data_IF_258329078652
#
_entry.id   IF_258329078652
#
_cell.length_a   1.000
_cell.length_b   1.000
_cell.length_c   1.000
_cell.angle_alpha   90.00
_cell.angle_beta   90.00
_cell.angle_gamma   90.00
#
_symmetry.space_group_name_H-M   'P 1'
#
loop_
_entity.id
_entity.type
_entity.pdbx_description
1 polymer ?
#
# COMPACT_ATOMS: atom_id res chain seq x y z
N UNK A 1 -60.28 4.52 46.70
CA UNK A 1 -60.28 3.72 45.20
C UNK A 1 -59.90 4.61 44.62
N UNK A 2 -59.09 5.98 44.85
CA UNK A 2 -57.98 7.08 44.02
C UNK A 2 -56.81 6.78 43.96
N UNK A 3 -56.03 5.82 45.32
CA UNK A 3 -54.42 5.95 44.75
C UNK A 3 -54.02 4.68 44.01
N UNK A 4 -55.00 4.37 43.51
CA UNK A 4 -54.27 2.81 42.42
C UNK A 4 -54.22 3.72 41.32
N UNK A 5 -54.78 4.67 40.62
CA UNK A 5 -54.72 5.29 39.69
C UNK A 5 -54.14 6.23 39.20
N UNK A 6 -52.88 6.76 40.37
CA UNK A 6 -52.12 7.78 40.52
C UNK A 6 -50.81 7.01 40.05
N UNK A 7 -50.27 5.64 40.72
CA UNK A 7 -49.35 4.84 40.79
C UNK A 7 -49.29 4.45 39.14
N UNK A 8 -50.12 3.87 38.46
CA UNK A 8 -50.49 3.02 37.40
C UNK A 8 -50.55 4.25 36.30
N UNK A 9 -50.67 5.58 36.29
CA UNK A 9 -50.14 6.74 35.84
C UNK A 9 -48.73 6.90 35.68
N UNK A 10 -48.12 6.90 36.92
CA UNK A 10 -46.67 7.43 37.38
C UNK A 10 -45.48 6.35 36.09
N UNK A 11 -46.30 4.77 36.42
CA UNK A 11 -45.24 3.66 35.89
C UNK A 11 -45.54 3.86 34.55
N UNK A 12 -46.43 4.15 33.71
CA UNK A 12 -46.46 4.52 32.18
C UNK A 12 -45.92 5.44 31.77
N UNK A 13 -45.42 6.91 32.30
CA UNK A 13 -44.91 7.62 32.01
C UNK A 13 -43.23 7.01 32.48
N UNK A 14 -42.73 6.61 33.57
CA UNK A 14 -41.34 5.83 33.54
C UNK A 14 -41.35 4.97 32.42
N UNK A 15 -42.18 3.62 31.97
CA UNK A 15 -42.27 2.73 30.83
C UNK A 15 -42.07 3.67 29.65
N UNK A 16 -42.64 4.72 29.44
CA UNK A 16 -42.56 5.52 28.21
C UNK A 16 -41.55 6.69 28.36
N UNK A 17 -40.51 6.48 28.93
CA UNK A 17 -39.55 7.54 28.90
C UNK A 17 -38.28 6.56 28.92
N UNK A 18 -38.05 4.75 29.55
CA UNK A 18 -37.42 3.97 29.39
C UNK A 18 -37.23 3.40 27.74
N UNK A 19 -38.59 3.35 27.41
CA UNK A 19 -39.01 2.99 25.66
C UNK A 19 -38.31 4.15 24.96
N UNK A 20 -38.19 5.59 25.06
CA UNK A 20 -37.77 6.41 24.32
C UNK A 20 -36.38 6.78 24.07
N UNK A 21 -35.67 6.17 25.05
CA UNK A 21 -34.17 5.94 25.53
C UNK A 21 -33.30 4.85 24.94
N UNK A 22 -34.62 3.76 24.99
CA UNK A 22 -33.91 2.17 24.30
C UNK A 22 -34.12 2.67 22.86
N UNK A 23 -35.12 3.43 22.42
CA UNK A 23 -35.10 3.46 20.40
C UNK A 23 -34.65 4.66 20.21
N UNK A 24 -34.23 5.32 21.30
CA UNK A 24 -33.52 6.50 20.86
C UNK A 24 -31.69 5.97 20.50
N UNK A 25 -31.63 4.76 21.30
CA UNK A 25 -29.88 4.12 20.96
C UNK A 25 -29.89 3.58 19.65
N UNK A 26 -31.27 3.18 18.97
CA UNK A 26 -31.34 1.86 18.04
C UNK A 26 -31.31 3.38 16.67
N UNK A 27 -31.37 4.12 16.97
CA UNK A 27 -31.11 5.23 15.91
C UNK A 27 -30.36 6.50 15.85
N UNK A 28 -29.11 6.12 16.54
CA UNK A 28 -28.21 6.66 15.99
C UNK A 28 -27.63 5.78 14.92
N UNK A 29 -28.04 6.17 13.29
CA UNK A 29 -27.23 6.17 12.43
C UNK A 29 -26.11 6.27 12.76
N UNK A 30 -25.00 5.03 12.16
CA UNK A 30 -23.75 4.65 12.46
C UNK A 30 -23.40 5.84 10.83
N UNK A 31 -23.56 6.81 10.83
CA UNK A 31 -23.19 7.87 9.77
C UNK A 31 -22.58 8.70 10.02
N UNK A 32 -21.99 8.61 11.50
CA UNK A 32 -21.11 9.98 12.00
C UNK A 32 -19.70 9.34 11.51
N UNK A 33 -19.01 10.01 10.42
CA UNK A 33 -17.94 10.05 10.55
C UNK A 33 -17.45 8.78 9.20
N UNK A 34 -17.19 9.65 8.00
CA UNK A 34 -16.06 9.22 7.30
C UNK A 34 -15.00 10.41 7.76
N UNK A 35 -14.27 9.55 8.66
CA UNK A 35 -13.65 10.65 9.08
C UNK A 35 -12.33 10.47 8.19
N UNK A 36 -11.66 11.11 7.51
CA UNK A 36 -10.99 11.15 6.14
C UNK A 36 -9.81 10.64 6.66
N UNK A 37 -9.21 9.22 6.39
CA UNK A 37 -7.92 8.88 6.98
C UNK A 37 -7.37 9.34 5.84
N UNK A 38 -6.75 10.28 6.32
CA UNK A 38 -5.25 10.65 6.08
C UNK A 38 -4.49 10.62 6.75
N UNK A 39 -3.17 10.59 5.91
CA UNK A 39 -1.79 10.52 6.69
C UNK A 39 -0.76 11.31 6.23
N UNK A 40 -0.64 12.53 6.81
CA UNK A 40 0.24 13.57 6.51
C UNK A 40 1.87 13.23 6.74
N UNK A 41 2.66 13.76 5.79
CA UNK A 41 4.25 13.64 5.68
C UNK A 41 4.41 14.80 5.71
N UNK A 42 5.25 15.49 6.64
CA UNK A 42 6.18 16.50 7.24
C UNK A 42 7.19 16.75 6.15
N UNK A 43 8.27 15.87 5.96
CA UNK A 43 9.32 15.46 5.28
C UNK A 43 8.75 15.94 3.39
N UNK A 44 7.58 15.71 3.05
CA UNK A 44 7.27 15.68 1.95
C UNK A 44 6.34 16.96 1.44
N UNK A 45 5.43 17.44 2.66
CA UNK A 45 4.71 18.04 2.30
C UNK A 45 3.19 17.68 2.29
N UNK A 46 3.01 16.43 1.44
CA UNK A 46 2.45 15.64 1.32
C UNK A 46 1.34 14.97 1.98
N UNK A 47 0.38 14.29 1.50
CA UNK A 47 -0.65 13.49 2.01
C UNK A 47 -1.17 12.09 1.38
N UNK A 48 -1.23 10.78 1.90
CA UNK A 48 -2.26 9.87 1.83
C UNK A 48 -3.13 9.86 2.07
N UNK A 49 -4.53 9.71 1.01
CA UNK A 49 -6.13 9.42 1.68
C UNK A 49 -6.29 7.77 1.26
N UNK A 50 -8.17 7.77 1.66
CA UNK A 50 -7.93 6.60 1.33
C UNK A 50 -9.07 6.93 0.48
N UNK A 51 -9.52 8.08 -0.39
CA UNK A 51 -10.71 8.11 -1.20
C UNK A 51 -10.14 7.00 -2.36
N UNK A 52 -9.37 6.42 -2.93
CA UNK A 52 -9.25 5.64 -3.98
C UNK A 52 -8.19 4.23 -3.42
N UNK A 53 -8.17 4.10 -1.95
CA UNK A 53 -7.56 2.94 -0.92
C UNK A 53 -6.35 2.58 -0.77
N UNK A 54 -5.71 3.93 -1.31
CA UNK A 54 -4.01 4.26 -1.31
C UNK A 54 -3.67 4.03 0.01
N UNK A 55 -4.14 4.69 1.11
CA UNK A 55 -3.85 4.33 2.86
C UNK A 55 -3.87 3.20 2.57
N UNK A 56 -4.94 2.78 2.83
CA UNK A 56 -5.33 1.19 3.15
C UNK A 56 -4.06 0.10 2.72
N UNK A 57 -3.87 0.46 1.39
CA UNK A 57 -2.67 -0.67 0.63
C UNK A 57 -1.45 0.00 1.64
N UNK A 58 -1.02 1.51 1.63
CA UNK A 58 0.10 1.52 2.62
C UNK A 58 0.58 1.06 3.21
N UNK A 59 -0.84 1.53 4.53
CA UNK A 59 -0.37 0.43 5.94
C UNK A 59 -0.28 -1.09 6.38
N UNK A 60 -1.23 -1.66 4.84
CA UNK A 60 -0.76 -2.72 4.88
C UNK A 60 -0.23 -3.56 4.48
N UNK A 61 1.11 -2.83 3.30
CA UNK A 61 1.96 -3.41 2.65
C UNK A 61 2.86 -3.01 3.33
N UNK A 62 3.65 -2.42 4.51
CA UNK A 62 5.03 -1.97 4.92
C UNK A 62 5.14 -0.45 4.47
N UNK A 63 4.19 -0.19 3.75
CA UNK A 63 4.53 1.53 2.99
C UNK A 63 5.66 2.24 3.40
N UNK A 64 5.55 2.48 4.67
CA UNK A 64 7.09 3.43 5.04
C UNK A 64 8.21 2.94 5.17
N UNK A 65 7.98 1.48 4.57
CA UNK A 65 9.55 1.10 4.29
C UNK A 65 9.80 0.43 2.87
N UNK A 66 8.32 0.27 2.18
CA UNK A 66 8.38 -0.29 0.96
C UNK A 66 8.33 0.85 -0.18
N UNK A 67 7.41 2.01 0.15
CA UNK A 67 7.43 3.05 -1.05
C UNK A 67 7.94 4.43 -0.26
N UNK A 68 8.06 4.27 1.17
CA UNK A 68 8.70 5.64 1.78
C UNK A 68 7.22 6.79 1.42
N UNK A 69 7.89 7.80 1.88
CA UNK A 69 6.76 8.88 1.55
C UNK A 69 6.48 9.29 0.58
N UNK A 70 4.93 10.07 0.61
CA UNK A 70 4.34 10.74 -0.73
C UNK A 70 5.30 11.98 -1.11
N UNK A 71 5.36 11.59 -2.62
CA UNK A 71 6.18 12.67 -3.08
C UNK A 71 4.98 13.51 -4.57
N UNK A 72 3.91 13.47 -4.40
CA UNK A 72 2.61 13.88 -4.93
C UNK A 72 1.60 13.59 -3.86
N UNK A 73 0.30 14.64 -4.28
CA UNK A 73 -0.85 14.06 -4.28
C UNK A 73 -1.63 12.70 -4.70
N UNK A 74 -2.65 12.41 -4.60
CA UNK A 74 -3.06 11.95 -5.39
C UNK A 74 -3.74 12.56 -6.78
N UNK A 75 -3.53 12.33 -8.18
CA UNK A 75 -4.15 12.74 -9.10
C UNK A 75 -4.61 11.86 -10.21
N UNK A 76 -5.24 12.01 -11.56
CA UNK A 76 -5.64 11.47 -12.44
C UNK A 76 -4.78 11.21 -13.40
N UNK A 77 -3.78 10.25 -13.92
CA UNK A 77 -3.25 10.08 -15.06
C UNK A 77 -3.71 9.28 -16.04
N UNK A 78 -3.98 9.28 -17.18
CA UNK A 78 -4.83 8.86 -18.16
C UNK A 78 -6.01 7.98 -17.64
N UNK A 79 -6.51 9.05 -16.90
CA UNK A 79 -7.60 8.67 -16.44
C UNK A 79 -7.42 7.75 -15.31
N UNK A 80 -6.90 7.25 -14.87
CA UNK A 80 -6.52 6.22 -13.58
C UNK A 80 -6.07 7.20 -12.35
N UNK A 81 -6.47 6.85 -10.94
CA UNK A 81 -5.60 7.64 -9.85
C UNK A 81 -4.39 6.66 -9.57
N UNK A 82 -3.50 7.50 -9.51
CA UNK A 82 -2.09 7.98 -9.29
C UNK A 82 -1.38 8.44 -7.98
N UNK A 83 -0.83 7.70 -7.51
CA UNK A 83 -0.20 8.80 -6.33
C UNK A 83 1.67 8.09 -6.35
N UNK A 84 2.24 8.98 -6.29
CA UNK A 84 3.61 8.69 -6.93
C UNK A 84 4.34 8.54 -5.07
N UNK A 85 5.21 7.90 -4.54
CA UNK A 85 6.53 8.00 -3.34
C UNK A 85 7.23 7.91 -3.72
N UNK A 86 8.44 8.30 -2.73
CA UNK A 86 9.79 8.14 -3.10
C UNK A 86 10.50 6.68 -3.48
N UNK A 87 9.87 5.99 -3.39
CA UNK A 87 10.32 4.54 -3.89
C UNK A 87 9.19 3.66 -4.88
N UNK A 88 8.04 3.74 -5.15
CA UNK A 88 7.19 3.96 -5.93
C UNK A 88 6.08 4.67 -6.69
N UNK A 89 4.91 3.84 -7.44
CA UNK A 89 3.77 4.92 -7.53
C UNK A 89 2.76 3.51 -7.38
N UNK A 90 1.57 4.08 -6.57
CA UNK A 90 -0.13 3.43 -6.50
C UNK A 90 -0.66 3.55 -7.93
N UNK A 91 -1.13 2.52 -8.01
CA UNK A 91 -1.97 2.94 -9.20
C UNK A 91 -3.68 1.83 -9.15
N UNK A 92 -4.54 2.77 -9.20
CA UNK A 92 -5.72 2.31 -8.55
C UNK A 92 -6.79 1.82 -10.04
N UNK A 93 -6.72 0.41 -10.46
CA UNK A 93 -7.33 0.00 -11.77
C UNK A 93 -8.87 -0.17 -11.81
N UNK A 94 -9.48 1.20 -11.51
CA UNK A 94 -10.91 1.07 -11.29
C UNK A 94 -11.68 0.23 -12.42
N UNK A 95 -11.13 0.26 -13.19
CA UNK A 95 -11.81 -0.83 -14.91
C UNK A 95 -12.15 -2.02 -14.72
N UNK A 96 -10.51 -2.60 -13.92
CA UNK A 96 -10.81 -4.17 -13.22
C UNK A 96 -12.25 -4.30 -12.17
N UNK A 97 -12.19 -5.52 -12.14
CA UNK A 97 -13.14 -6.17 -11.25
C UNK A 97 -12.64 -5.71 -9.69
N UNK A 98 -13.00 -5.29 -8.57
CA UNK A 98 -12.45 -5.16 -7.36
C UNK A 98 -11.59 -4.08 -7.45
N UNK A 99 -11.75 -3.33 -7.73
CA UNK A 99 -11.09 -1.86 -8.43
C UNK A 99 -9.01 -2.35 -7.61
N UNK A 100 -8.34 -2.94 -8.04
CA UNK A 100 -7.10 -3.47 -7.22
C UNK A 100 -6.53 -1.96 -7.29
N UNK A 101 -5.31 -2.15 -6.09
CA UNK A 101 -4.58 -1.38 -6.29
C UNK A 101 -3.41 -1.95 -5.98
N UNK A 102 -2.05 -1.62 -7.37
CA UNK A 102 -1.50 -2.18 -7.64
C UNK A 102 0.23 -1.31 -7.50
N UNK A 103 0.91 -2.18 -7.28
CA UNK A 103 2.78 -0.87 -7.93
C UNK A 103 2.60 -1.03 -9.26
N UNK A 104 2.43 0.74 -9.52
CA UNK A 104 3.24 0.70 -10.92
C UNK A 104 5.00 0.44 -11.37
N UNK A 105 4.89 0.10 -12.26
CA UNK A 105 6.09 -0.19 -13.28
C UNK A 105 6.96 0.65 -13.07
N UNK A 106 7.35 1.67 -12.80
CA UNK A 106 8.07 2.86 -12.69
C UNK A 106 9.67 2.39 -12.69
N UNK A 107 10.13 1.33 -12.42
CA UNK A 107 11.64 0.71 -12.87
C UNK A 107 11.63 0.11 -14.37
N UNK A 108 10.80 -0.06 -14.43
CA UNK A 108 10.92 -0.66 -15.88
C UNK A 108 10.67 0.62 -16.73
N UNK A 109 9.33 1.05 -16.57
CA UNK A 109 9.23 2.60 -17.29
C UNK A 109 10.87 3.19 -17.62
N UNK A 110 11.38 3.48 -16.80
CA UNK A 110 12.93 4.37 -16.42
C UNK A 110 13.93 3.69 -17.22
N UNK A 111 13.56 2.27 -17.17
CA UNK A 111 15.04 1.16 -17.80
C UNK A 111 14.50 1.92 -18.96
N UNK A 112 13.31 1.68 -19.49
CA UNK A 112 12.94 1.83 -20.88
C UNK A 112 13.52 2.93 -21.64
N UNK A 113 12.54 4.54 -21.11
CA UNK A 113 12.92 5.52 -21.40
C UNK A 113 15.22 5.73 -21.52
N UNK A 114 15.65 4.79 -20.03
CA UNK A 114 17.48 5.02 -20.28
C UNK A 114 17.57 3.98 -21.49
N UNK A 115 16.68 2.66 -22.24
CA UNK A 115 17.33 2.06 -23.33
C UNK A 115 18.37 0.79 -22.49
N UNK A 116 17.75 1.01 -21.36
CA UNK A 116 18.68 -0.03 -20.35
C UNK A 116 17.85 -1.70 -20.39
N UNK A 117 18.56 -2.78 -20.81
CA UNK A 117 18.12 -4.32 -21.23
C UNK A 117 18.70 -5.02 -19.81
N UNK A 118 18.15 -5.55 -18.86
CA UNK A 118 18.91 -6.33 -17.95
C UNK A 118 18.81 -7.90 -18.50
N UNK A 119 19.91 -8.22 -18.15
CA UNK A 119 20.23 -9.71 -18.98
C UNK A 119 19.57 -10.29 -18.70
N UNK A 120 18.73 -11.25 -18.92
CA UNK A 120 17.78 -12.64 -19.32
C UNK A 120 18.86 -13.79 -18.33
N UNK A 121 18.23 -14.27 -16.95
CA UNK A 121 19.11 -15.46 -16.58
C UNK A 121 18.98 -16.46 -17.46
N UNK A 122 19.78 -17.58 -17.09
CA UNK A 122 19.63 -19.20 -18.39
C UNK A 122 19.52 -20.04 -16.37
N UNK A 123 18.33 -20.66 -16.54
CA UNK A 123 18.06 -21.78 -15.52
C UNK A 123 19.12 -22.38 -14.95
N UNK A 124 20.45 -22.72 -16.00
CA UNK A 124 21.53 -23.62 -16.08
C UNK A 124 22.32 -23.02 -14.83
N UNK A 125 22.51 -21.60 -14.26
CA UNK A 125 23.23 -20.72 -13.67
C UNK A 125 23.26 -20.23 -12.36
N UNK A 126 21.83 -20.95 -11.62
CA UNK A 126 21.17 -20.63 -10.81
C UNK A 126 22.36 -20.94 -9.84
N UNK A 127 22.77 -19.75 -8.78
CA UNK A 127 23.57 -20.25 -7.76
C UNK A 127 22.95 -20.59 -6.44
N UNK A 128 23.36 -21.55 -5.58
CA UNK A 128 23.13 -21.13 -3.90
C UNK A 128 22.16 -19.99 -3.46
N UNK A 129 21.64 -19.44 -2.97
CA UNK A 129 20.98 -18.44 -2.46
C UNK A 129 20.18 -17.75 -3.85
N UNK A 130 19.59 -18.01 -4.55
CA UNK A 130 19.36 -17.29 -6.28
C UNK A 130 18.13 -18.28 -6.26
N UNK A 131 17.02 -17.63 -6.79
CA UNK A 131 15.27 -18.04 -7.59
C UNK A 131 15.51 -17.81 -8.53
N UNK A 132 15.15 -18.59 -9.67
CA UNK A 132 14.81 -18.25 -11.52
C UNK A 132 13.04 -18.11 -11.23
N UNK A 133 12.83 -17.10 -12.22
CA UNK A 133 11.29 -17.08 -12.40
C UNK A 133 11.05 -16.63 -13.98
N UNK A 134 10.75 -17.99 -14.42
CA UNK A 134 10.77 -18.39 -15.57
C UNK A 134 9.79 -17.55 -16.54
N UNK A 135 8.73 -17.09 -15.96
CA UNK A 135 7.98 -15.73 -16.24
C UNK A 135 8.68 -14.52 -16.86
N UNK A 136 9.60 -13.96 -16.16
CA UNK A 136 9.94 -13.28 -16.61
C UNK A 136 11.37 -13.59 -17.40
N UNK A 137 12.20 -14.60 -17.03
CA UNK A 137 13.82 -14.54 -17.24
C UNK A 137 14.59 -14.30 -16.63
N UNK A 138 14.65 -14.38 -15.06
CA UNK A 138 14.89 -13.42 -14.55
C UNK A 138 15.30 -14.01 -13.43
N UNK A 139 16.69 -13.72 -12.54
CA UNK A 139 17.05 -14.35 -11.54
C UNK A 139 17.11 -13.74 -10.53
N UNK A 140 16.64 -13.61 -8.98
CA UNK A 140 16.93 -12.71 -7.41
C UNK A 140 17.54 -13.74 -6.39
N UNK A 141 18.54 -12.65 -6.28
CA UNK A 141 19.49 -13.42 -5.35
C UNK A 141 19.59 -13.23 -4.15
N UNK A 142 19.97 -13.18 -3.10
CA UNK A 142 20.39 -12.74 -1.59
C UNK A 142 20.88 -11.62 -1.66
N UNK A 143 20.60 -10.89 -1.17
CA UNK A 143 19.71 -11.03 0.17
C UNK A 143 17.93 -10.29 -0.18
N UNK A 144 18.38 -9.91 -1.35
CA UNK A 144 17.19 -9.47 -2.06
C UNK A 144 16.27 -10.77 -2.23
N UNK A 145 16.06 -11.79 -2.55
CA UNK A 145 15.57 -13.05 -2.25
C UNK A 145 14.91 -13.23 -0.87
N UNK A 146 15.65 -13.36 0.00
CA UNK A 146 14.71 -13.38 1.32
C UNK A 146 14.12 -11.64 1.91
N UNK A 147 14.33 -10.88 1.28
CA UNK A 147 13.58 -9.24 1.52
C UNK A 147 12.09 -9.67 1.00
N UNK A 148 11.98 -10.13 -0.64
CA UNK A 148 10.59 -10.53 -1.54
C UNK A 148 10.20 -11.72 -0.90
N UNK A 149 10.47 -12.77 -0.32
CA UNK A 149 9.75 -13.83 0.08
C UNK A 149 9.04 -12.99 1.56
N UNK A 150 10.36 -12.47 2.39
CA UNK A 150 9.00 -11.77 3.46
C UNK A 150 7.93 -10.44 3.34
N UNK A 151 8.29 -9.90 2.38
CA UNK A 151 7.91 -8.71 2.03
C UNK A 151 6.67 -8.75 1.13
N UNK A 152 5.80 -9.73 0.89
CA UNK A 152 4.52 -9.95 0.17
C UNK A 152 4.81 -10.38 -1.25
N UNK A 153 5.93 -10.86 -1.37
CA UNK A 153 6.14 -11.70 -2.83
C UNK A 153 5.61 -11.73 -4.13
N UNK A 154 5.25 -12.17 -4.66
CA UNK A 154 4.28 -12.33 -6.02
C UNK A 154 3.07 -11.21 -5.90
N UNK A 155 2.04 -11.07 -4.44
CA UNK A 155 1.41 -10.65 -4.24
C UNK A 155 1.52 -9.33 -4.16
N UNK A 156 2.50 -8.51 -3.58
CA UNK A 156 2.74 -7.41 -2.89
C UNK A 156 3.44 -6.96 -4.39
N UNK A 157 5.25 -7.25 -4.63
CA UNK A 157 6.12 -6.53 -5.35
C UNK A 157 5.99 -7.37 -6.78
N UNK A 158 5.25 -8.65 -6.95
CA UNK A 158 4.89 -9.44 -8.58
C UNK A 158 6.39 -10.28 -8.40
N UNK A 159 6.54 -10.75 -10.14
CA UNK A 159 7.70 -11.51 -10.28
C UNK A 159 8.88 -10.03 -10.85
N UNK A 160 10.18 -10.81 -10.57
CA UNK A 160 11.12 -9.27 -11.02
C UNK A 160 10.77 -9.44 -12.37
N UNK A 161 10.93 -8.05 -12.63
CA UNK A 161 10.90 -8.01 -14.31
C UNK A 161 12.74 -7.29 -15.04
N UNK A 162 13.79 -7.41 -14.00
CA UNK A 162 14.91 -6.87 -14.11
C UNK A 162 15.71 -7.80 -13.62
N UNK A 163 16.78 -8.04 -13.61
CA UNK A 163 18.26 -8.89 -12.74
C UNK A 163 18.62 -8.05 -11.68
N UNK A 164 18.31 -8.74 -10.61
CA UNK A 164 19.36 -8.36 -9.60
C UNK A 164 20.71 -8.11 -9.60
N UNK A 165 21.69 -6.75 -10.65
CA UNK A 165 22.81 -7.08 -11.17
C UNK A 165 24.01 -7.14 -9.98
N UNK A 166 24.14 -8.41 -9.62
CA UNK A 166 24.95 -8.59 -8.29
C UNK A 166 26.52 -8.75 -8.75
N UNK A 167 26.68 -7.79 -9.38
CA UNK A 167 28.42 -7.41 -10.00
C UNK A 167 29.46 -7.40 -8.78
N UNK A 168 29.11 -5.83 -8.10
CA UNK A 168 30.03 -5.09 -7.24
C UNK A 168 29.36 -4.84 -5.98
N UNK A 169 28.30 -4.78 -5.79
CA UNK A 169 27.96 -4.50 -4.35
C UNK A 169 27.72 -6.10 -3.34
N UNK A 170 29.33 -6.39 -3.13
CA UNK A 170 29.25 -7.08 -2.43
C UNK A 170 29.70 -6.77 -1.25
N UNK A 171 29.42 -5.60 -0.57
CA UNK A 171 30.33 -4.69 0.32
C UNK A 171 29.32 -3.56 1.57
N UNK A 172 27.90 -3.89 1.27
CA UNK A 172 27.50 -2.82 2.31
C UNK A 172 26.19 -3.60 2.58
N UNK A 173 26.00 -4.00 3.53
CA UNK A 173 25.05 -5.37 4.77
C UNK A 173 23.89 -4.37 5.30
N UNK A 174 23.36 -3.53 4.38
CA UNK A 174 22.45 -3.07 5.37
C UNK A 174 21.12 -2.72 3.54
N UNK A 175 20.15 -3.45 3.91
CA UNK A 175 19.53 -3.27 2.55
C UNK A 175 18.24 -2.12 2.16
N UNK A 176 18.18 -1.28 3.96
CA UNK A 176 17.43 0.01 3.46
C UNK A 176 18.10 0.94 2.43
N UNK A 177 19.59 0.95 2.49
CA UNK A 177 20.42 1.59 2.23
C UNK A 177 20.83 1.51 0.37
N UNK A 178 19.77 -0.18 0.14
CA UNK A 178 19.86 -0.01 -1.32
C UNK A 178 18.38 0.53 -1.89
N UNK A 179 17.45 0.83 -1.22
CA UNK A 179 16.31 1.58 -1.96
C UNK A 179 16.62 3.15 -2.20
N UNK A 180 17.74 3.31 -1.36
CA UNK A 180 18.29 4.73 -1.79
C UNK A 180 18.67 4.80 -2.68
N UNK A 181 19.36 4.04 -3.43
CA UNK A 181 20.42 4.10 -4.78
C UNK A 181 19.89 3.80 -5.72
N UNK A 182 18.33 3.14 -5.66
CA UNK A 182 17.32 2.50 -6.95
C UNK A 182 16.74 3.91 -7.28
N UNK A 183 16.65 4.88 -6.51
CA UNK A 183 15.55 6.14 -6.86
C UNK A 183 16.00 7.14 -7.28
N UNK A 184 17.54 7.45 -7.22
CA UNK A 184 18.35 8.45 -7.92
C UNK A 184 19.37 8.05 -8.44
N UNK A 185 19.23 8.03 -9.45
CA UNK A 185 19.68 7.93 -11.04
C UNK A 185 20.88 8.40 -10.61
N UNK A 186 22.29 7.97 -9.89
CA UNK A 186 23.19 8.82 -9.77
C UNK A 186 24.64 7.98 -9.35
N UNK A 187 25.12 8.01 -10.49
CA UNK A 187 26.04 7.62 -11.16
C UNK A 187 27.58 8.03 -10.03
N UNK A 188 28.64 7.64 -9.45
CA UNK A 188 29.61 7.81 -8.80
C UNK A 188 30.70 7.53 -9.66
N UNK A 189 31.64 8.63 -10.58
CA UNK A 189 32.74 8.29 -11.05
C UNK A 189 33.53 7.64 -10.41
#
# INVERSE_FOLDING_TARGET
MKERSAARRLQVGILVLIAGTLLGWWIIPHYLGAQADVHYHQETGHYITNDFGFLAYWRQHNGEQSLGAPVTGAFLENGMPVQYFQYGRLEAHTKLEGAPIMLGRVGAEYAEALWVQFAHGRTTDVQPGEQFFAETGHTLAEPFLSYWHNNGALTTLGVPHQRAALGEYRRRSDPSAVLRTWACGASPD
#
